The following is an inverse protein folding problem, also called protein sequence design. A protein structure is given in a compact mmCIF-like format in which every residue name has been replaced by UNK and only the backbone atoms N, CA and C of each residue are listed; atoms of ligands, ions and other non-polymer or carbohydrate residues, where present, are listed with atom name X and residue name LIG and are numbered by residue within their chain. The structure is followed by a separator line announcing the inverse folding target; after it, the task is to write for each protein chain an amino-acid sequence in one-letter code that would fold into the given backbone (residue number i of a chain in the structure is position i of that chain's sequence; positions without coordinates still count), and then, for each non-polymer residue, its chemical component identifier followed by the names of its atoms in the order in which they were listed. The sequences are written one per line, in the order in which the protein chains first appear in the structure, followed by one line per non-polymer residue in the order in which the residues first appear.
data_IF_269463827091
#
_entry.id   IF_269463827091
#
_cell.length_a   1.000
_cell.length_b   1.000
_cell.length_c   1.000
_cell.angle_alpha   90.00
_cell.angle_beta   90.00
_cell.angle_gamma   90.00
#
_symmetry.space_group_name_H-M   'P 1'
#
loop_
_entity.id
_entity.type
_entity.pdbx_description
1 polymer ?
#
# COMPACT_ATOMS: atom_id res chain seq x y z
N UNK A 1 -64.68 18.90 14.69
CA UNK A 1 -64.94 18.36 15.66
C UNK A 1 -63.19 17.75 14.66
N UNK A 2 -62.23 19.05 15.08
CA UNK A 2 -61.52 19.89 16.43
C UNK A 2 -60.29 18.78 16.29
N UNK A 3 -59.00 19.14 16.41
CA UNK A 3 -58.15 20.37 16.93
C UNK A 3 -56.96 20.06 16.51
N UNK A 4 -56.53 21.88 16.01
CA UNK A 4 -55.00 22.07 16.01
C UNK A 4 -54.46 21.87 17.34
N UNK A 5 -52.98 21.63 17.16
CA UNK A 5 -52.44 21.82 18.01
C UNK A 5 -50.95 22.69 17.94
N UNK A 6 -50.87 23.83 18.28
CA UNK A 6 -49.11 24.42 17.83
C UNK A 6 -48.75 24.60 19.37
N UNK A 7 -46.91 24.77 19.24
CA UNK A 7 -46.27 25.28 20.61
C UNK A 7 -44.98 24.93 20.20
N UNK A 8 -44.12 26.06 21.09
CA UNK A 8 -43.16 26.97 20.65
C UNK A 8 -41.77 26.75 20.84
N UNK A 9 -40.94 27.79 19.92
CA UNK A 9 -39.58 27.71 19.79
C UNK A 9 -38.67 28.13 21.45
N UNK A 10 -37.44 27.98 21.33
CA UNK A 10 -36.66 29.20 22.21
C UNK A 10 -36.15 29.96 21.22
N UNK A 11 -35.52 30.92 21.51
CA UNK A 11 -34.02 32.24 21.87
C UNK A 11 -33.02 32.04 21.53
N UNK A 12 -32.01 31.88 21.09
CA UNK A 12 -31.11 33.14 21.02
C UNK A 12 -29.92 33.82 21.62
N UNK A 13 -28.95 33.33 21.29
CA UNK A 13 -27.40 33.49 22.44
C UNK A 13 -26.70 34.40 21.53
N UNK A 14 -26.55 35.52 21.62
CA UNK A 14 -26.10 36.90 21.07
C UNK A 14 -23.98 36.36 21.45
N UNK A 15 -23.24 37.21 20.72
CA UNK A 15 -22.10 37.07 21.56
C UNK A 15 -21.50 38.47 21.80
N UNK A 16 -20.39 38.90 22.61
CA UNK A 16 -20.18 39.81 23.61
C UNK A 16 -18.90 40.05 22.42
N UNK A 17 -18.90 41.61 21.90
CA UNK A 17 -17.57 42.30 21.38
C UNK A 17 -16.90 42.13 23.07
N UNK A 18 -15.91 42.60 23.33
CA UNK A 18 -15.34 43.25 23.99
C UNK A 18 -14.12 44.60 23.52
N UNK A 19 -14.63 45.56 23.82
CA UNK A 19 -13.58 46.73 23.94
C UNK A 19 -12.85 47.51 24.74
N UNK A 20 -11.90 48.20 24.07
CA UNK A 20 -11.16 49.01 25.06
C UNK A 20 -11.23 49.42 26.40
N UNK A 21 -10.69 49.29 27.01
CA UNK A 21 -10.34 50.02 28.06
C UNK A 21 -9.01 51.63 27.79
N UNK A 22 -8.88 52.44 27.58
CA UNK A 22 -7.99 53.64 27.80
C UNK A 22 -8.46 53.82 29.50
N UNK A 23 -7.03 53.71 29.73
CA UNK A 23 -6.32 54.64 31.17
C UNK A 23 -5.42 55.36 31.04
N UNK A 24 -5.83 56.61 31.03
CA UNK A 24 -4.98 57.42 31.62
C UNK A 24 -4.93 57.54 32.89
N UNK A 25 -3.45 57.73 33.76
CA UNK A 25 -3.39 59.33 34.80
C UNK A 25 -1.72 58.72 35.05
N UNK A 26 -1.17 60.14 35.62
CA UNK A 26 -0.23 60.13 36.34
C UNK A 26 1.46 60.30 36.47
N UNK A 27 1.70 61.50 35.77
CA UNK A 27 2.51 62.90 35.85
C UNK A 27 3.41 61.81 36.80
N UNK A 28 5.33 62.57 37.31
CA UNK A 28 6.16 63.27 37.96
C UNK A 28 6.43 62.09 39.02
N UNK A 29 7.67 62.24 39.12
CA UNK A 29 8.56 62.68 40.13
C UNK A 29 10.35 61.97 38.86
N UNK A 30 10.86 63.48 39.16
CA UNK A 30 12.96 63.26 38.47
C UNK A 30 13.29 63.01 39.65
N UNK A 31 14.27 62.33 39.42
CA UNK A 31 15.81 62.79 39.60
C UNK A 31 17.14 61.42 39.31
N UNK A 32 17.70 61.79 39.21
CA UNK A 32 19.68 61.36 38.90
C UNK A 32 19.45 60.47 39.63
N UNK A 33 20.25 58.86 38.27
CA UNK A 33 20.87 58.50 38.19
C UNK A 33 21.19 57.23 36.95
N UNK A 34 21.79 58.01 35.93
CA UNK A 34 21.89 57.78 34.85
C UNK A 34 23.25 58.11 34.38
N UNK A 35 23.72 58.36 35.34
CA UNK A 35 25.68 58.43 34.86
C UNK A 35 26.41 57.76 35.63
N UNK A 36 26.29 56.75 36.38
CA UNK A 36 27.35 55.44 36.89
C UNK A 36 27.55 54.40 35.88
N UNK A 37 26.63 54.00 35.76
CA UNK A 37 26.41 52.77 34.89
C UNK A 37 27.42 52.24 33.73
N UNK A 38 27.93 53.06 33.12
CA UNK A 38 28.74 53.06 31.26
C UNK A 38 30.28 52.47 32.77
N UNK A 39 30.72 52.35 33.08
CA UNK A 39 32.39 52.40 34.12
C UNK A 39 32.37 50.91 34.02
N UNK A 40 31.66 51.16 35.03
CA UNK A 40 31.59 49.55 36.03
C UNK A 40 31.26 48.39 35.21
N UNK A 41 30.88 48.32 34.08
CA UNK A 41 30.53 47.15 32.82
C UNK A 41 31.51 47.28 31.84
N UNK A 42 32.40 48.06 31.72
CA UNK A 42 33.87 47.95 30.39
C UNK A 42 34.57 47.47 31.19
N UNK A 43 34.94 47.50 32.52
CA UNK A 43 35.80 46.83 33.50
C UNK A 43 35.67 45.19 33.86
N UNK A 44 34.08 45.25 33.69
CA UNK A 44 33.89 43.61 34.09
C UNK A 44 34.05 43.02 32.70
N UNK A 45 34.46 43.14 31.56
CA UNK A 45 34.97 42.48 30.38
C UNK A 45 35.96 42.18 30.21
N UNK A 46 37.25 43.13 30.89
CA UNK A 46 38.61 42.88 30.68
C UNK A 46 38.83 41.49 32.13
N UNK A 47 38.00 41.20 33.11
CA UNK A 47 38.70 39.98 33.62
C UNK A 47 37.62 38.76 33.77
N UNK A 48 37.02 38.42 32.23
CA UNK A 48 36.72 36.99 32.49
C UNK A 48 37.36 36.73 31.41
N UNK A 49 37.66 35.36 31.68
CA UNK A 49 38.69 34.74 30.85
C UNK A 49 38.19 34.45 29.40
N UNK A 50 39.08 34.02 28.34
CA UNK A 50 38.74 33.80 26.84
C UNK A 50 37.59 32.98 26.43
N UNK A 51 36.36 33.33 27.13
CA UNK A 51 35.22 33.19 27.04
C UNK A 51 34.23 33.62 25.02
N UNK A 52 34.93 34.45 24.68
CA UNK A 52 35.15 34.98 23.22
C UNK A 52 34.89 33.80 21.83
N UNK A 53 36.10 32.68 22.19
CA UNK A 53 36.26 32.11 21.65
C UNK A 53 35.57 30.78 21.52
N UNK A 54 34.79 30.95 22.64
CA UNK A 54 33.84 29.43 22.91
C UNK A 54 32.42 29.86 22.09
N UNK A 55 31.80 31.32 22.44
CA UNK A 55 30.81 31.63 21.71
C UNK A 55 30.78 31.56 20.75
N UNK A 56 32.42 31.90 19.86
CA UNK A 56 32.00 32.38 18.38
C UNK A 56 31.99 31.12 18.06
N UNK A 57 32.73 29.90 18.59
CA UNK A 57 32.76 28.63 17.94
C UNK A 57 31.14 28.03 17.59
N UNK A 58 30.07 28.19 19.01
CA UNK A 58 29.07 27.34 19.13
C UNK A 58 27.90 28.39 18.25
N UNK A 59 27.92 30.03 17.92
CA UNK A 59 27.05 30.76 16.74
C UNK A 59 27.31 29.90 15.89
N UNK A 60 29.29 29.44 15.17
CA UNK A 60 29.44 29.25 13.49
C UNK A 60 28.59 27.72 13.55
N UNK A 61 28.71 26.83 15.01
CA UNK A 61 27.90 25.78 14.54
C UNK A 61 26.57 25.82 14.31
N UNK A 62 26.02 26.67 14.74
CA UNK A 62 24.60 26.89 14.03
C UNK A 62 24.28 27.03 13.06
N UNK A 63 25.37 28.43 12.60
CA UNK A 63 25.15 28.70 11.45
C UNK A 63 25.06 27.49 10.50
N UNK A 64 26.33 26.63 10.36
CA UNK A 64 26.54 25.22 10.10
C UNK A 64 25.13 24.40 9.63
N UNK A 65 24.64 24.60 10.97
CA UNK A 65 23.47 23.68 10.79
C UNK A 65 22.04 24.14 9.84
N UNK A 66 22.20 25.80 9.71
CA UNK A 66 21.19 26.06 8.43
C UNK A 66 21.56 26.56 7.77
N UNK A 67 22.57 26.47 6.96
CA UNK A 67 22.79 26.45 5.45
C UNK A 67 22.45 24.51 5.10
N UNK A 68 21.51 24.59 3.91
CA UNK A 68 21.37 23.71 2.99
C UNK A 68 22.30 23.30 1.97
N UNK A 69 22.34 21.79 1.72
CA UNK A 69 23.16 20.81 1.09
C UNK A 69 24.07 20.88 0.26
N UNK A 70 25.05 21.56 -0.46
CA UNK A 70 26.35 21.70 -0.92
C UNK A 70 27.03 22.62 -0.47
N UNK A 71 26.55 23.76 0.07
CA UNK A 71 26.92 24.49 0.50
C UNK A 71 27.62 24.18 1.99
N UNK A 72 27.05 23.59 3.20
CA UNK A 72 27.02 23.15 3.88
C UNK A 72 28.22 22.07 4.23
N UNK A 73 27.91 21.08 3.05
CA UNK A 73 29.50 20.02 2.96
C UNK A 73 30.79 20.83 3.18
N UNK A 74 30.60 21.80 2.00
CA UNK A 74 31.71 22.38 1.35
C UNK A 74 32.46 23.84 2.87
N UNK A 75 31.77 24.34 3.51
CA UNK A 75 31.81 24.85 5.36
C UNK A 75 32.61 23.78 5.86
N UNK A 76 31.81 22.72 5.75
CA UNK A 76 32.17 21.39 6.73
C UNK A 76 33.80 20.62 6.62
N UNK A 77 33.79 21.03 4.92
CA UNK A 77 35.30 20.33 4.89
C UNK A 77 36.02 21.45 5.39
N UNK A 78 35.76 22.62 4.83
CA UNK A 78 36.65 23.49 5.39
C UNK A 78 37.09 24.24 6.87
N UNK A 79 36.10 23.36 7.17
CA UNK A 79 36.20 23.24 9.02
C UNK A 79 36.93 21.80 9.42
N UNK A 80 36.94 21.38 8.58
CA UNK A 80 37.61 19.91 9.32
C UNK A 80 39.13 19.67 9.02
N UNK A 81 39.61 20.38 8.00
CA UNK A 81 40.98 20.81 7.18
C UNK A 81 41.28 21.58 8.42
N UNK A 82 41.29 22.35 9.28
CA UNK A 82 41.79 23.24 10.57
C UNK A 82 42.17 22.34 11.63
N UNK A 83 42.47 21.43 12.11
CA UNK A 83 42.72 20.58 12.74
C UNK A 83 43.11 21.16 14.20
N UNK A 84 42.96 22.25 14.56
CA UNK A 84 43.49 23.21 15.69
C UNK A 84 42.81 23.04 16.45
N UNK A 85 41.35 23.28 16.08
CA UNK A 85 40.04 24.67 17.14
C UNK A 85 38.22 23.74 16.93
N UNK A 86 38.52 22.41 16.42
CA UNK A 86 37.18 21.98 16.36
C UNK A 86 36.79 21.18 18.05
N UNK A 87 35.29 22.21 18.39
CA UNK A 87 34.36 21.22 18.85
C UNK A 87 33.92 19.63 19.21
N UNK A 88 34.30 19.09 19.90
CA UNK A 88 33.51 17.76 19.65
C UNK A 88 32.47 17.73 19.13
N UNK A 89 31.37 18.67 19.26
CA UNK A 89 30.19 18.23 18.85
C UNK A 89 30.03 19.03 17.42
N UNK A 90 30.95 20.20 16.88
CA UNK A 90 30.44 20.25 15.55
C UNK A 90 31.57 19.66 14.57
N UNK A 91 32.30 18.91 15.08
CA UNK A 91 33.14 17.97 14.74
C UNK A 91 32.28 16.71 13.92
N UNK A 92 32.00 16.23 15.14
CA UNK A 92 30.72 15.21 15.13
C UNK A 92 29.43 15.19 13.33
N UNK A 93 28.90 16.71 14.43
CA UNK A 93 27.65 17.37 12.90
C UNK A 93 28.42 17.16 11.29
N UNK A 94 29.57 17.61 11.59
CA UNK A 94 30.22 17.74 10.36
C UNK A 94 30.80 16.38 9.35
N UNK A 95 31.20 15.66 10.34
CA UNK A 95 32.00 14.58 9.90
C UNK A 95 30.32 13.93 8.98
N UNK A 96 29.67 14.27 9.98
CA UNK A 96 28.18 13.04 9.56
C UNK A 96 28.09 13.45 7.55
N UNK A 97 27.67 14.94 7.77
CA UNK A 97 27.39 15.96 6.84
C UNK A 97 28.54 15.80 5.77
N UNK A 98 29.64 15.29 6.21
CA UNK A 98 30.32 15.07 4.82
C UNK A 98 30.13 13.71 4.13
N UNK A 99 30.14 12.50 5.09
CA UNK A 99 30.28 11.38 5.06
C UNK A 99 28.90 10.99 4.51
N UNK A 100 27.56 11.50 5.32
CA UNK A 100 26.54 11.79 4.25
C UNK A 100 26.19 11.74 2.54
N UNK A 101 27.10 13.40 2.26
CA UNK A 101 26.96 13.76 0.88
C UNK A 101 28.70 12.75 0.14
N UNK A 102 28.99 12.55 0.36
CA UNK A 102 30.26 11.55 -0.26
C UNK A 102 29.17 10.19 -0.61
N UNK A 103 28.54 9.92 0.78
CA UNK A 103 27.53 8.66 0.39
C UNK A 103 26.74 8.83 -0.80
N UNK A 104 25.94 9.36 -0.52
CA UNK A 104 24.79 10.02 -1.53
C UNK A 104 25.88 10.47 -2.91
N UNK A 105 26.66 11.08 -3.32
CA UNK A 105 26.94 11.38 -4.60
C UNK A 105 27.96 9.93 -5.07
N UNK A 106 28.57 9.18 -4.54
CA UNK A 106 28.84 7.94 -5.07
C UNK A 106 28.01 6.98 -5.89
N UNK A 107 26.72 7.15 -5.01
CA UNK A 107 25.49 5.89 -5.66
C UNK A 107 26.05 4.76 -5.31
N UNK A 108 27.28 4.34 -4.40
CA UNK A 108 27.54 2.95 -4.18
C UNK A 108 26.76 2.39 -2.72
N UNK A 109 26.28 1.26 -3.26
CA UNK A 109 25.96 0.42 -2.34
C UNK A 109 26.80 0.37 -0.94
N UNK A 110 27.82 0.20 -0.89
CA UNK A 110 28.80 -0.09 -0.27
C UNK A 110 29.17 0.88 0.86
N UNK A 111 28.85 2.43 0.67
CA UNK A 111 29.44 3.63 0.80
C UNK A 111 27.66 4.00 1.47
N UNK A 112 26.76 3.95 0.96
CA UNK A 112 25.70 3.86 1.45
C UNK A 112 25.36 2.81 2.59
N UNK A 113 25.76 1.61 2.62
CA UNK A 113 25.18 0.85 3.53
C UNK A 113 26.07 1.12 4.65
N UNK A 114 27.75 1.40 4.61
CA UNK A 114 28.84 1.80 5.45
C UNK A 114 28.56 3.47 6.40
N UNK A 115 27.40 4.42 5.70
CA UNK A 115 26.79 5.61 6.18
C UNK A 115 25.67 4.93 7.09
N UNK A 116 24.68 4.11 6.91
CA UNK A 116 23.87 3.42 7.68
C UNK A 116 23.57 3.05 8.89
N UNK A 117 24.95 1.83 8.57
CA UNK A 117 25.43 1.31 9.68
C UNK A 117 26.18 1.93 10.36
N UNK A 118 27.11 3.25 10.40
CA UNK A 118 27.61 3.61 11.29
C UNK A 118 26.72 5.06 12.14
N UNK A 119 25.14 5.38 11.62
CA UNK A 119 24.51 6.38 11.82
C UNK A 119 23.77 5.30 12.83
N UNK A 120 23.41 4.18 12.19
CA UNK A 120 21.68 3.95 12.82
C UNK A 120 21.09 3.99 14.41
N UNK A 121 22.41 4.28 15.53
CA UNK A 121 22.00 4.81 16.54
C UNK A 121 21.39 5.94 16.47
N UNK A 122 21.08 6.70 15.15
CA UNK A 122 20.75 8.37 14.65
C UNK A 122 19.84 8.39 14.11
N UNK A 123 18.74 7.12 13.95
CA UNK A 123 17.64 6.57 13.13
C UNK A 123 16.51 7.71 12.94
N UNK A 124 16.33 8.36 14.17
CA UNK A 124 15.58 9.71 14.18
C UNK A 124 15.46 10.73 12.84
N UNK A 125 16.41 10.73 12.52
CA UNK A 125 16.68 12.68 11.39
C UNK A 125 16.28 11.81 10.23
N UNK A 126 15.62 12.59 9.50
CA UNK A 126 14.75 12.54 8.42
C UNK A 126 15.86 12.36 6.90
N UNK A 127 17.14 12.30 7.26
CA UNK A 127 18.24 12.45 6.46
C UNK A 127 18.74 10.59 6.31
N UNK A 128 18.08 10.25 7.53
CA UNK A 128 18.25 8.27 7.58
C UNK A 128 18.16 7.77 6.77
N UNK A 129 16.23 8.56 6.34
CA UNK A 129 15.28 7.43 5.66
C UNK A 129 15.13 7.92 4.36
N UNK A 130 15.96 9.20 3.97
CA UNK A 130 16.70 9.09 2.53
C UNK A 130 17.79 9.05 2.24
N UNK A 131 18.57 8.31 2.89
CA UNK A 131 19.71 7.86 2.65
C UNK A 131 19.33 6.19 2.85
N UNK A 132 18.16 5.83 3.53
CA UNK A 132 17.60 4.25 3.54
C UNK A 132 16.86 4.06 2.44
N UNK A 133 16.55 5.14 1.59
CA UNK A 133 15.38 5.11 0.46
C UNK A 133 16.29 4.97 -0.68
N UNK A 134 17.48 5.38 -0.49
CA UNK A 134 18.61 5.48 -1.56
C UNK A 134 19.09 3.99 -1.50
N UNK A 135 19.34 3.71 -0.62
CA UNK A 135 19.91 2.40 -0.64
C UNK A 135 19.44 1.17 -1.11
N UNK A 136 18.17 1.42 -0.52
CA UNK A 136 16.98 0.37 -1.29
C UNK A 136 16.93 0.72 -2.85
N UNK A 137 16.53 1.90 -2.77
CA UNK A 137 16.75 2.31 -4.99
C UNK A 137 17.90 1.34 -5.09
N UNK A 138 18.97 1.64 -5.17
CA UNK A 138 20.11 1.25 -5.41
C UNK A 138 20.44 -0.38 -5.77
N UNK A 139 19.86 -1.01 -4.48
CA UNK A 139 19.87 -2.27 -3.75
C UNK A 139 19.08 -3.68 -4.95
N UNK A 140 17.83 -2.25 -5.16
CA UNK A 140 16.97 -2.96 -6.52
C UNK A 140 17.37 -2.85 -7.13
N UNK A 141 17.86 -1.66 -7.95
CA UNK A 141 18.52 -1.63 -9.62
C UNK A 141 19.59 -2.98 -9.99
N UNK A 142 20.54 -2.86 -9.20
CA UNK A 142 21.30 -4.00 -8.86
C UNK A 142 20.75 -5.46 -9.02
N UNK A 143 19.84 -5.95 -8.53
CA UNK A 143 18.56 -7.02 -8.70
C UNK A 143 18.74 -7.06 -10.08
N UNK A 144 18.10 -6.10 -10.75
CA UNK A 144 17.76 -6.09 -12.17
C UNK A 144 18.53 -6.03 -13.26
N UNK A 145 20.13 -6.20 -12.84
CA UNK A 145 21.09 -6.02 -13.84
C UNK A 145 21.64 -7.20 -14.01
N UNK A 146 21.95 -7.91 -12.69
CA UNK A 146 22.73 -9.52 -12.54
C UNK A 146 21.65 -10.81 -12.57
N UNK A 147 21.24 -10.67 -13.89
CA UNK A 147 20.21 -12.16 -13.45
C UNK A 147 20.87 -13.23 -13.66
N UNK A 148 22.39 -13.58 -13.32
CA UNK A 148 23.16 -14.89 -12.84
C UNK A 148 23.10 -14.78 -11.59
N UNK A 149 23.05 -13.76 -10.55
CA UNK A 149 22.86 -14.15 -9.23
C UNK A 149 21.48 -13.48 -8.63
N UNK A 150 20.85 -13.45 -9.87
CA UNK A 150 19.20 -12.95 -9.07
C UNK A 150 18.56 -13.35 -8.06
N UNK A 151 18.61 -14.93 -7.78
CA UNK A 151 18.17 -15.82 -6.17
C UNK A 151 18.94 -15.19 -5.60
N UNK A 152 20.67 -14.88 -5.21
CA UNK A 152 21.26 -14.38 -4.00
C UNK A 152 20.56 -13.37 -3.63
N UNK A 153 20.86 -12.35 -4.78
CA UNK A 153 20.48 -10.97 -4.47
C UNK A 153 19.10 -10.59 -3.71
N UNK A 154 18.28 -10.96 -4.63
CA UNK A 154 16.82 -11.01 -3.85
C UNK A 154 16.71 -11.81 -2.31
N UNK A 155 17.54 -13.01 -2.11
CA UNK A 155 17.57 -13.46 -0.99
C UNK A 155 18.18 -12.40 0.07
N UNK A 156 19.27 -11.55 -0.43
CA UNK A 156 20.09 -10.91 0.91
C UNK A 156 19.91 -9.64 0.52
N UNK A 157 18.89 -8.92 -0.57
CA UNK A 157 17.45 -7.90 -0.27
C UNK A 157 16.66 -7.94 0.53
N UNK A 158 15.95 -9.52 0.55
CA UNK A 158 14.58 -9.33 1.49
C UNK A 158 14.72 -9.08 2.79
N UNK A 159 16.49 -9.87 3.16
CA UNK A 159 16.65 -10.41 4.49
C UNK A 159 17.39 -8.85 5.06
N UNK A 160 17.93 -7.95 4.43
CA UNK A 160 18.13 -6.80 4.78
C UNK A 160 16.85 -5.42 4.94
N UNK A 161 15.90 -5.50 4.17
CA UNK A 161 14.82 -4.25 3.58
C UNK A 161 14.03 -5.17 4.20
N UNK A 162 13.44 -6.22 4.64
CA UNK A 162 12.19 -6.88 4.64
C UNK A 162 10.75 -6.53 3.53
N UNK A 163 9.79 -6.46 4.32
CA UNK A 163 8.83 -6.26 3.28
C UNK A 163 8.24 -4.85 3.00
N UNK A 164 9.14 -3.73 3.59
CA UNK A 164 9.14 -2.34 3.28
C UNK A 164 9.83 -2.09 2.44
N UNK A 165 10.61 -2.74 1.71
CA UNK A 165 11.67 -2.37 0.73
C UNK A 165 11.16 -2.36 -0.74
N UNK A 166 11.43 -1.10 -1.50
CA UNK A 166 10.75 -1.08 -2.59
C UNK A 166 10.61 -2.05 -3.63
N UNK A 167 11.36 -3.02 -3.27
CA UNK A 167 11.59 -3.99 -4.47
C UNK A 167 11.25 -5.76 -4.05
N UNK A 168 10.80 -5.54 -2.76
CA UNK A 168 10.12 -6.68 -2.25
C UNK A 168 9.24 -7.40 -2.57
N UNK A 169 8.35 -6.87 -3.25
CA UNK A 169 7.27 -7.63 -4.08
C UNK A 169 7.97 -8.35 -5.11
N UNK A 170 8.69 -7.84 -6.60
CA UNK A 170 9.02 -8.35 -7.54
C UNK A 170 10.17 -9.33 -7.03
N UNK A 171 10.90 -9.16 -5.98
CA UNK A 171 11.74 -10.51 -5.46
C UNK A 171 11.39 -11.43 -4.94
N UNK A 172 9.72 -11.46 -4.39
CA UNK A 172 9.06 -12.54 -3.08
C UNK A 172 8.49 -13.28 -4.82
N UNK A 173 7.76 -12.33 -5.44
CA UNK A 173 7.37 -13.19 -6.99
C UNK A 173 8.64 -14.43 -8.03
N UNK A 174 9.56 -13.56 -8.06
CA UNK A 174 10.60 -13.95 -8.51
C UNK A 174 10.94 -15.46 -7.54
N UNK A 175 11.54 -15.16 -6.01
CA UNK A 175 12.11 -16.45 -5.45
C UNK A 175 10.56 -17.53 -5.37
N UNK A 176 9.68 -17.25 -5.28
CA UNK A 176 8.51 -18.02 -5.34
C UNK A 176 8.41 -18.61 -6.05
N UNK A 177 8.56 -18.12 -7.88
CA UNK A 177 8.56 -19.07 -8.62
C UNK A 177 10.14 -20.35 -8.92
N UNK A 178 10.80 -19.64 -8.58
CA UNK A 178 12.36 -20.49 -8.53
C UNK A 178 12.44 -21.51 -7.11
N UNK A 179 11.80 -21.13 -6.25
CA UNK A 179 12.24 -22.26 -5.43
C UNK A 179 10.76 -23.22 -5.24
N UNK A 180 9.47 -22.91 -6.26
CA UNK A 180 8.37 -23.94 -6.60
C UNK A 180 8.98 -24.82 -7.98
N UNK A 181 9.94 -24.11 -9.05
CA UNK A 181 10.07 -25.24 -9.71
C UNK A 181 11.75 -26.16 -8.99
N UNK A 182 12.37 -25.75 -8.14
CA UNK A 182 13.39 -26.26 -7.66
C UNK A 182 12.69 -27.35 -6.75
N UNK A 183 11.83 -27.16 -6.01
CA UNK A 183 11.16 -27.86 -5.36
C UNK A 183 10.16 -29.08 -5.78
N UNK A 184 9.67 -28.95 -7.59
CA UNK A 184 9.33 -29.77 -8.37
C UNK A 184 10.70 -30.80 -8.94
N UNK A 185 11.52 -30.49 -9.17
CA UNK A 185 12.45 -30.90 -9.71
C UNK A 185 13.74 -32.23 -8.26
N UNK A 186 12.90 -31.58 -6.96
CA UNK A 186 13.72 -32.05 -5.60
C UNK A 186 13.42 -33.89 -5.64
N UNK A 187 14.85 -34.79 -5.61
CA UNK A 187 14.50 -36.38 -5.57
C UNK A 187 13.72 -36.45 -4.36
N UNK A 188 13.80 -35.75 -3.10
CA UNK A 188 12.78 -35.62 -2.34
C UNK A 188 11.70 -34.82 -2.31
N UNK A 189 10.67 -34.96 -3.28
CA UNK A 189 9.34 -34.28 -3.74
C UNK A 189 8.54 -33.74 -2.58
N UNK A 190 8.28 -34.59 -1.57
CA UNK A 190 7.23 -34.58 -0.44
C UNK A 190 7.93 -33.57 0.71
N UNK A 191 9.35 -33.58 0.91
CA UNK A 191 9.95 -32.90 1.79
C UNK A 191 9.98 -31.07 1.63
N UNK A 192 10.49 -30.96 0.33
CA UNK A 192 10.51 -29.73 -0.50
C UNK A 192 8.92 -29.34 -0.84
N UNK A 193 8.23 -30.03 -1.38
CA UNK A 193 6.79 -29.46 -1.01
C UNK A 193 6.41 -28.65 0.09
N UNK A 194 6.67 -29.70 0.85
CA UNK A 194 6.57 -29.23 2.81
C UNK A 194 6.79 -27.54 3.08
N UNK A 195 8.63 -27.91 2.99
CA UNK A 195 9.44 -26.63 2.85
C UNK A 195 8.66 -25.46 1.99
N UNK A 196 7.90 -25.44 1.07
CA UNK A 196 8.16 -24.85 0.19
C UNK A 196 6.30 -23.99 0.77
N UNK A 197 5.29 -24.63 1.13
CA UNK A 197 4.13 -24.25 1.73
C UNK A 197 4.54 -23.81 2.86
N UNK A 198 5.52 -24.08 3.64
CA UNK A 198 5.62 -23.25 4.94
C UNK A 198 6.26 -22.06 5.09
N UNK A 199 7.41 -21.95 3.92
CA UNK A 199 8.11 -20.68 3.37
C UNK A 199 6.91 -19.64 2.56
N UNK A 200 6.16 -20.24 1.69
CA UNK A 200 5.47 -19.08 0.77
C UNK A 200 3.71 -18.96 1.69
N UNK A 201 3.41 -19.78 2.23
CA UNK A 201 1.97 -20.43 2.62
C UNK A 201 1.15 -19.96 1.68
N UNK A 202 -0.35 -20.25 1.93
CA UNK A 202 -1.16 -20.15 0.80
C UNK A 202 -1.03 -19.00 -0.24
N UNK A 203 -0.45 -18.26 -0.10
CA UNK A 203 -0.13 -17.07 -1.47
C UNK A 203 1.14 -17.31 -2.29
N UNK A 204 1.57 -18.54 -2.12
CA UNK A 204 2.77 -19.19 -2.48
C UNK A 204 2.42 -19.71 -4.26
N UNK A 205 2.66 -19.72 -5.19
CA UNK A 205 2.57 -19.58 -6.95
C UNK A 205 2.01 -21.39 -6.60
N UNK A 206 2.62 -21.99 -6.37
CA UNK A 206 2.69 -23.77 -6.13
C UNK A 206 1.80 -24.08 -5.37
N UNK A 207 1.23 -23.47 -4.15
CA UNK A 207 0.39 -23.54 -2.89
C UNK A 207 -0.76 -25.30 -3.23
N UNK A 208 -1.29 -24.88 -4.13
CA UNK A 208 -2.87 -25.37 -4.32
C UNK A 208 -1.92 -27.08 -4.96
N UNK A 209 -1.44 -26.73 -5.96
CA UNK A 209 -0.61 -27.67 -6.56
C UNK A 209 -0.23 -28.45 -5.68
N UNK A 210 0.92 -28.11 -4.81
CA UNK A 210 1.99 -28.91 -3.70
C UNK A 210 0.79 -29.10 -2.85
N UNK A 211 -0.06 -28.65 -2.25
CA UNK A 211 -0.92 -29.81 -1.81
C UNK A 211 -1.84 -30.94 -1.66
N UNK A 212 -2.40 -30.04 -2.98
CA UNK A 212 -3.20 -31.36 -3.81
C UNK A 212 -2.35 -32.80 -4.55
N UNK A 213 -0.89 -32.67 -4.52
CA UNK A 213 0.21 -33.47 -4.29
C UNK A 213 0.55 -34.36 -3.17
N UNK A 214 0.29 -33.49 -2.26
CA UNK A 214 0.40 -34.44 -0.61
C UNK A 214 -0.74 -35.16 -0.76
N UNK A 215 -2.01 -34.02 -0.54
CA UNK A 215 -3.08 -34.82 -0.29
C UNK A 215 -3.82 -36.37 -1.29
N UNK A 216 -2.80 -36.66 -2.91
CA UNK A 216 -3.25 -37.58 -3.39
C UNK A 216 -2.15 -38.63 -3.47
N UNK A 217 -0.95 -38.07 -2.58
CA UNK A 217 0.13 -38.89 -2.58
C UNK A 217 1.30 -38.74 -3.47
N UNK A 218 2.45 -38.41 -3.59
CA UNK A 218 3.40 -38.28 -4.66
C UNK A 218 4.11 -39.84 -5.10
N UNK A 219 3.70 -39.76 -6.46
CA UNK A 219 4.41 -40.54 -7.14
C UNK A 219 5.50 -40.77 -7.23
N UNK A 220 5.57 -42.00 -6.46
CA UNK A 220 7.03 -42.42 -5.92
C UNK A 220 7.69 -42.72 -7.45
N UNK A 221 9.11 -41.62 -7.94
CA UNK A 221 9.73 -41.72 -8.87
C UNK A 221 10.43 -43.57 -9.03
N UNK A 222 10.09 -44.39 -8.83
CA UNK A 222 10.52 -45.74 -9.41
C UNK A 222 9.69 -46.12 -10.12
N UNK A 223 8.42 -46.18 -10.48
CA UNK A 223 7.84 -46.94 -11.69
C UNK A 223 7.95 -46.29 -13.10
N UNK A 224 8.72 -45.20 -13.23
CA UNK A 224 8.89 -45.26 -14.25
C UNK A 224 10.19 -46.11 -15.94
N UNK A 225 10.08 -46.74 -15.05
CA UNK A 225 11.05 -47.80 -16.29
C UNK A 225 10.87 -49.23 -16.19
N UNK A 226 10.76 -49.11 -17.80
CA UNK A 226 10.15 -50.40 -18.32
C UNK A 226 9.13 -50.47 -18.56
N UNK A 227 8.38 -50.13 -19.79
CA UNK A 227 7.63 -50.26 -20.45
C UNK A 227 8.07 -49.91 -21.76
N UNK A 228 8.74 -50.30 -22.19
CA UNK A 228 9.41 -50.43 -23.77
C UNK A 228 8.41 -51.15 -24.95
N UNK A 229 7.45 -51.32 -25.51
CA UNK A 229 6.71 -51.68 -26.16
C UNK A 229 7.60 -51.40 -27.23
N UNK A 230 7.99 -52.32 -28.25
CA UNK A 230 8.47 -52.31 -29.83
C UNK A 230 7.29 -52.55 -30.44
N UNK A 231 7.07 -51.65 -31.04
CA UNK A 231 5.81 -51.81 -31.93
C UNK A 231 7.08 -50.68 -33.70
N UNK A 232 7.18 -51.75 -34.21
CA UNK A 232 7.03 -51.38 -35.56
C UNK A 232 6.76 -50.39 -36.60
N UNK A 233 7.21 -49.67 -36.92
CA UNK A 233 6.53 -49.06 -38.56
C UNK A 233 5.05 -48.53 -38.28
N UNK A 234 4.86 -47.51 -38.44
CA UNK A 234 4.26 -46.68 -39.87
C UNK A 234 4.25 -45.24 -39.51
N UNK A 235 5.19 -44.45 -40.14
CA UNK A 235 5.10 -43.20 -40.47
C UNK A 235 3.64 -42.30 -40.92
N UNK A 236 3.39 -41.28 -40.08
CA UNK A 236 2.86 -40.45 -40.88
C UNK A 236 3.41 -38.98 -40.70
N UNK A 237 3.42 -38.35 -41.15
CA UNK A 237 3.44 -36.96 -41.91
C UNK A 237 3.07 -36.10 -41.01
N UNK A 238 4.15 -34.97 -41.06
CA UNK A 238 4.27 -33.20 -41.00
C UNK A 238 2.68 -32.90 -40.93
N UNK A 239 2.47 -31.85 -40.04
CA UNK A 239 1.94 -30.71 -39.95
C UNK A 239 1.46 -31.28 -38.12
N UNK A 240 1.50 -29.94 -37.61
CA UNK A 240 1.24 -28.69 -37.93
C UNK A 240 1.03 -27.41 -36.34
N UNK A 241 1.32 -26.46 -36.66
CA UNK A 241 2.42 -25.24 -35.28
C UNK A 241 0.74 -24.97 -34.94
N UNK A 242 0.51 -25.47 -33.47
CA UNK A 242 -0.71 -25.14 -32.84
C UNK A 242 -0.32 -24.07 -32.12
N UNK A 243 -0.71 -22.77 -32.37
CA UNK A 243 -0.69 -21.40 -31.79
C UNK A 243 -1.60 -22.02 -30.64
N UNK A 244 -1.19 -21.08 -29.26
CA UNK A 244 -1.94 -21.13 -28.07
C UNK A 244 -3.81 -21.26 -28.73
N UNK A 245 -4.17 -21.37 -28.50
CA UNK A 245 -6.07 -21.04 -28.88
C UNK A 245 -6.22 -19.70 -27.32
N UNK A 246 -6.17 -18.39 -28.64
CA UNK A 246 -6.56 -17.26 -28.00
C UNK A 246 -8.00 -17.50 -27.44
N UNK A 247 -8.11 -17.49 -26.34
CA UNK A 247 -9.66 -17.68 -25.22
C UNK A 247 -10.91 -16.55 -26.45
N UNK A 248 -11.77 -17.23 -27.09
CA UNK A 248 -12.46 -16.75 -27.37
C UNK A 248 -13.83 -15.85 -26.30
N UNK A 249 -14.04 -14.70 -26.51
CA UNK A 249 -14.88 -13.67 -25.67
C UNK A 249 -16.44 -14.98 -25.46
N UNK A 250 -16.58 -14.82 -24.66
CA UNK A 250 -17.87 -16.09 -23.88
C UNK A 250 -18.83 -15.59 -24.43
N UNK A 251 -19.44 -16.20 -25.22
CA UNK A 251 -20.90 -15.86 -25.72
C UNK A 251 -21.72 -15.54 -24.58
N UNK A 252 -22.86 -15.20 -25.25
CA UNK A 252 -23.82 -14.24 -24.37
C UNK A 252 -24.78 -15.26 -23.35
N UNK A 253 -24.18 -16.08 -23.07
CA UNK A 253 -24.67 -17.24 -22.58
C UNK A 253 -24.45 -17.07 -20.67
N UNK A 254 -23.61 -16.01 -20.39
CA UNK A 254 -23.05 -15.55 -19.18
C UNK A 254 -23.97 -14.52 -18.60
N UNK A 255 -24.79 -14.15 -18.78
CA UNK A 255 -25.84 -12.99 -18.37
C UNK A 255 -27.34 -13.18 -17.81
N UNK A 256 -27.57 -12.74 -17.03
CA UNK A 256 -28.87 -12.75 -16.83
C UNK A 256 -29.44 -11.72 -16.40
N UNK A 257 -30.77 -11.45 -16.04
CA UNK A 257 -31.50 -9.85 -15.64
C UNK A 257 -32.35 -10.37 -14.36
N UNK A 258 -32.35 -9.77 -13.49
CA UNK A 258 -33.00 -10.07 -12.38
C UNK A 258 -34.01 -8.72 -11.74
N UNK A 259 -34.79 -8.97 -11.24
CA UNK A 259 -35.84 -7.96 -10.66
C UNK A 259 -35.90 -8.00 -9.44
N UNK A 260 -35.75 -6.72 -9.11
CA UNK A 260 -35.61 -6.25 -7.06
C UNK A 260 -36.60 -4.94 -7.15
N UNK A 261 -37.77 -5.36 -6.34
CA UNK A 261 -39.00 -4.76 -6.66
C UNK A 261 -39.58 -3.94 -7.85
N UNK A 262 -39.31 -2.49 -8.17
CA UNK A 262 -39.56 -1.85 -9.02
C UNK A 262 -38.49 -2.05 -10.44
N UNK A 263 -37.19 -2.69 -9.97
CA UNK A 263 -35.80 -2.39 -10.71
C UNK A 263 -35.77 -3.69 -11.06
N UNK A 264 -35.05 -3.86 -12.75
CA UNK A 264 -34.10 -4.27 -13.66
C UNK A 264 -32.71 -4.21 -13.67
N UNK A 265 -32.15 -5.11 -12.57
CA UNK A 265 -30.81 -5.52 -12.80
C UNK A 265 -30.14 -6.53 -13.69
N UNK A 266 -28.72 -6.51 -14.05
CA UNK A 266 -28.45 -7.27 -15.02
C UNK A 266 -26.99 -8.06 -13.47
N UNK A 267 -26.94 -9.03 -13.69
CA UNK A 267 -26.35 -9.94 -13.32
C UNK A 267 -25.16 -11.25 -14.23
N UNK A 268 -23.59 -11.03 -14.22
CA UNK A 268 -23.01 -11.74 -15.10
C UNK A 268 -22.61 -12.98 -14.12
N UNK A 269 -22.49 -13.71 -14.93
CA UNK A 269 -21.26 -15.07 -14.11
C UNK A 269 -20.21 -15.03 -14.73
N UNK A 270 -19.38 -14.86 -13.33
CA UNK A 270 -17.77 -14.98 -13.25
C UNK A 270 -17.33 -16.32 -12.47
N UNK A 271 -17.56 -17.46 -13.35
CA UNK A 271 -16.74 -18.61 -12.64
C UNK A 271 -17.82 -19.39 -12.37
N UNK A 272 -17.69 -19.33 -10.52
CA UNK A 272 -18.86 -19.91 -10.23
C UNK A 272 -19.46 -18.98 -8.87
N UNK A 273 -19.74 -18.01 -9.43
CA UNK A 273 -20.08 -16.55 -8.73
C UNK A 273 -21.16 -16.00 -9.82
N UNK A 274 -22.53 -15.50 -9.70
CA UNK A 274 -22.92 -14.70 -10.45
C UNK A 274 -22.36 -13.10 -9.65
N UNK A 275 -22.25 -12.51 -10.11
CA UNK A 275 -21.52 -11.10 -10.15
C UNK A 275 -23.15 -9.91 -10.36
N UNK A 276 -23.70 -8.80 -9.52
CA UNK A 276 -24.13 -7.78 -10.17
C UNK A 276 -23.32 -7.17 -11.22
N UNK A 277 -23.98 -6.99 -11.88
CA UNK A 277 -23.32 -6.35 -13.41
C UNK A 277 -23.56 -4.38 -13.05
N UNK A 278 -24.49 -4.09 -12.29
CA UNK A 278 -24.62 -2.44 -12.10
C UNK A 278 -24.92 -2.66 -10.18
N UNK A 279 -24.98 -1.34 -9.92
CA UNK A 279 -24.91 -0.68 -8.77
C UNK A 279 -25.88 -1.15 -8.56
N UNK A 280 -26.33 -1.85 -7.02
CA UNK A 280 -27.77 -2.26 -6.22
C UNK A 280 -28.67 -1.02 -5.61
N UNK A 281 -27.98 0.30 -5.52
CA UNK A 281 -28.47 1.26 -4.89
C UNK A 281 -28.66 2.71 -5.90
N UNK A 282 -28.66 2.35 -7.38
CA UNK A 282 -29.00 3.10 -8.51
C UNK A 282 -28.12 4.38 -8.66
N UNK A 283 -26.53 4.41 -7.91
CA UNK A 283 -25.79 5.59 -8.62
C UNK A 283 -25.74 6.65 -7.25
N UNK A 284 -27.15 5.67 -6.18
CA UNK A 284 -26.71 6.45 -4.63
C UNK A 284 -25.44 5.93 -4.45
N UNK A 285 -25.16 6.36 -3.04
CA UNK A 285 -24.01 5.80 -1.88
C UNK A 285 -24.78 5.27 -1.13
N UNK A 286 -23.97 3.95 0.01
CA UNK A 286 -25.05 3.59 0.68
C UNK A 286 -23.27 3.20 1.70
N UNK A 287 -23.74 3.34 3.19
CA UNK A 287 -22.76 3.23 4.04
C UNK A 287 -22.43 1.36 4.13
N UNK A 288 -21.78 0.76 4.79
CA UNK A 288 -21.58 -0.56 4.73
C UNK A 288 -22.73 -1.27 5.86
N UNK A 289 -23.23 -0.90 6.73
CA UNK A 289 -24.17 -1.17 7.12
C UNK A 289 -25.60 -1.63 6.41
N UNK A 290 -25.49 -0.60 5.27
CA UNK A 290 -26.70 -0.69 4.53
C UNK A 290 -26.55 -1.58 3.45
N UNK A 291 -25.07 -2.09 3.18
CA UNK A 291 -24.52 -2.46 1.89
C UNK A 291 -24.88 -3.99 2.06
N UNK A 292 -24.81 -4.28 3.53
CA UNK A 292 -24.73 -5.43 3.86
C UNK A 292 -26.76 -5.51 4.17
N UNK A 293 -27.56 -5.14 3.65
CA UNK A 293 -29.10 -5.71 3.70
C UNK A 293 -29.17 -4.85 2.23
N UNK A 294 -28.42 -4.22 1.39
CA UNK A 294 -29.20 -3.96 0.07
C UNK A 294 -29.00 -5.04 -1.05
N UNK A 295 -28.11 -6.19 -0.87
CA UNK A 295 -28.56 -7.32 -1.26
C UNK A 295 -29.99 -8.66 -1.44
N UNK A 296 -30.06 -8.60 -2.73
CA UNK A 296 -31.55 -9.41 -2.82
C UNK A 296 -31.60 -10.80 -2.30
N UNK A 297 -32.91 -11.42 -1.92
CA UNK A 297 -32.35 -12.74 -1.12
C UNK A 297 -31.84 -13.58 -1.74
N UNK A 298 -31.20 -14.43 -1.20
CA UNK A 298 -29.66 -15.27 -2.07
C UNK A 298 -28.99 -14.79 -2.23
N UNK A 299 -28.89 -13.48 -2.58
CA UNK A 299 -27.32 -12.60 -2.72
C UNK A 299 -26.60 -11.64 -1.41
N UNK A 300 -25.51 -11.91 -1.68
CA UNK A 300 -24.98 -10.92 -0.41
C UNK A 300 -23.69 -10.22 -0.82
N UNK A 301 -23.35 -9.33 0.06
CA UNK A 301 -22.20 -8.95 -0.62
C UNK A 301 -20.56 -9.54 -0.77
N UNK A 302 -19.60 -9.31 -1.90
CA UNK A 302 -18.55 -9.94 -2.40
C UNK A 302 -18.00 -10.51 -0.91
N UNK A 303 -16.89 -10.87 -0.19
CA UNK A 303 -15.71 -11.40 0.17
C UNK A 303 -14.66 -10.81 -0.54
N UNK A 304 -13.65 -10.47 0.01
CA UNK A 304 -12.31 -9.57 -0.47
C UNK A 304 -11.60 -10.77 -1.05
N UNK A 305 -11.95 -12.21 -0.51
CA UNK A 305 -10.42 -13.45 -1.25
C UNK A 305 -11.79 -13.15 -2.85
N UNK A 306 -13.38 -13.26 -3.03
CA UNK A 306 -14.00 -13.45 -3.54
C UNK A 306 -13.62 -12.57 -5.60
N UNK A 307 -13.40 -11.48 -4.64
CA UNK A 307 -12.60 -10.52 -5.38
C UNK A 307 -11.76 -10.29 -6.18
N UNK A 308 -10.31 -10.68 -4.69
CA UNK A 308 -9.17 -11.03 -5.43
C UNK A 308 -9.35 -12.18 -6.82
N UNK A 309 -9.46 -13.28 -6.18
CA UNK A 309 -9.81 -14.30 -7.19
C UNK A 309 -10.71 -13.87 -8.25
N UNK A 310 -11.94 -12.96 -8.75
CA UNK A 310 -11.91 -12.90 -9.77
C UNK A 310 -10.97 -12.25 -10.75
N UNK A 311 -10.19 -10.98 -9.85
CA UNK A 311 -9.27 -9.90 -10.79
C UNK A 311 -7.86 -11.26 -11.19
N UNK A 312 -7.63 -12.37 -10.07
CA UNK A 312 -6.21 -13.08 -10.40
C UNK A 312 -6.78 -14.23 -11.59
N UNK A 313 -7.59 -14.92 -11.35
CA UNK A 313 -7.75 -15.73 -12.05
C UNK A 313 -8.80 -15.58 -13.51
N UNK A 314 -10.19 -14.93 -13.43
CA UNK A 314 -10.56 -14.42 -14.34
C UNK A 314 -9.76 -13.57 -15.21
N UNK A 315 -8.97 -12.72 -14.79
CA UNK A 315 -8.53 -11.95 -16.00
C UNK A 315 -6.97 -11.61 -16.14
N UNK A 316 -6.75 -12.45 -14.98
CA UNK A 316 -5.36 -13.14 -15.42
C UNK A 316 -4.00 -12.03 -15.10
N UNK A 317 -4.36 -10.79 -15.37
CA UNK A 317 -3.89 -9.50 -14.99
C UNK A 317 -4.31 -8.30 -14.30
N UNK A 318 -4.16 -7.70 -13.47
CA UNK A 318 -4.70 -6.28 -13.29
C UNK A 318 -4.97 -5.27 -14.25
N UNK A 319 -4.29 -5.53 -15.02
CA UNK A 319 -4.79 -4.21 -16.18
C UNK A 319 -6.03 -4.60 -17.00
N UNK A 320 -6.28 -5.78 -17.37
CA UNK A 320 -6.78 -6.42 -17.87
C UNK A 320 -8.90 -6.46 -17.29
N UNK A 321 -8.14 -6.59 -15.36
CA UNK A 321 -9.00 -6.95 -14.75
C UNK A 321 -10.04 -5.69 -14.71
N UNK A 322 -8.80 -4.30 -14.39
CA UNK A 322 -9.44 -3.16 -14.53
C UNK A 322 -10.30 -2.81 -15.85
N UNK A 323 -9.84 -3.15 -16.92
CA UNK A 323 -10.09 -2.49 -18.45
C UNK A 323 -11.72 -3.54 -18.34
N UNK A 324 -11.90 -4.51 -17.81
CA UNK A 324 -13.07 -5.10 -17.79
C UNK A 324 -14.16 -4.82 -16.77
N UNK A 325 -13.32 -4.64 -15.42
CA UNK A 325 -14.30 -4.21 -14.40
C UNK A 325 -15.22 -2.74 -14.29
N UNK A 326 -14.11 -2.17 -15.56
CA UNK A 326 -14.43 -0.35 -15.58
C UNK A 326 -15.05 -0.45 -17.29
N UNK A 327 -15.31 -1.22 -18.32
CA UNK A 327 -16.04 -1.42 -19.40
C UNK A 327 -17.61 -0.78 -19.52
N UNK A 328 -17.63 0.11 -19.94
CA UNK A 328 -19.07 0.30 -19.80
C UNK A 328 -19.99 0.16 -21.27
N UNK A 329 -19.67 -0.54 -22.10
CA UNK A 329 -20.21 -1.42 -23.12
C UNK A 329 -22.06 -1.82 -22.59
N UNK A 330 -22.56 -0.96 -23.10
CA UNK A 330 -24.11 -1.09 -22.10
C UNK A 330 -24.79 -2.65 -22.89
N UNK A 331 -23.86 -3.21 -24.15
CA UNK A 331 -24.17 -3.92 -25.17
C UNK A 331 -23.75 -5.75 -24.10
N UNK A 332 -22.86 -5.24 -23.69
CA UNK A 332 -22.21 -6.91 -23.34
C UNK A 332 -22.49 -7.62 -22.21
N UNK A 333 -23.60 -6.97 -21.04
CA UNK A 333 -23.76 -7.67 -19.68
C UNK A 333 -22.15 -7.48 -19.24
N UNK A 334 -21.36 -6.54 -19.36
CA UNK A 334 -20.20 -6.18 -18.40
C UNK A 334 -20.35 -5.89 -17.04
N UNK A 335 -19.22 -6.15 -16.31
CA UNK A 335 -19.45 -5.36 -15.26
C UNK A 335 -19.16 -4.19 -15.20
N UNK A 336 -20.10 -3.23 -14.73
CA UNK A 336 -20.05 -1.56 -15.12
C UNK A 336 -19.75 -1.26 -13.86
N UNK A 337 -18.84 -1.10 -13.83
CA UNK A 337 -17.88 0.25 -12.66
C UNK A 337 -18.46 1.42 -12.91
N UNK A 338 -19.23 2.02 -12.94
CA UNK A 338 -19.86 4.00 -12.65
C UNK A 338 -18.36 4.75 -12.00
N UNK A 339 -17.48 5.20 -12.20
CA UNK A 339 -16.81 6.10 -11.23
C UNK A 339 -17.37 6.96 -10.70
N UNK A 340 -18.38 7.19 -9.80
CA UNK A 340 -19.05 7.82 -9.04
C UNK A 340 -18.71 8.56 -8.06
N UNK A 341 -17.27 7.89 -7.46
CA UNK A 341 -16.62 8.84 -6.41
C UNK A 341 -17.33 7.85 -5.14
N UNK A 342 -16.70 8.29 -4.34
CA UNK A 342 -17.72 7.89 -3.41
C UNK A 342 -17.67 9.00 -2.55
N UNK A 343 -18.21 8.70 -0.64
CA UNK A 343 -18.51 9.70 0.34
C UNK A 343 -17.94 9.39 1.33
N UNK A 344 -16.98 10.53 1.50
CA UNK A 344 -16.44 10.37 3.11
C UNK A 344 -17.26 10.18 4.16
N UNK A 345 -18.56 11.20 3.90
CA UNK A 345 -19.42 11.67 5.42
C UNK A 345 -20.45 11.30 4.57
N UNK A 346 -21.88 10.93 5.00
CA UNK A 346 -23.12 10.55 4.42
C UNK A 346 -23.21 12.21 4.67
N UNK A 347 -24.17 12.30 3.26
CA UNK A 347 -24.92 13.36 2.48
C UNK A 347 -23.24 14.73 2.26
N UNK A 348 -22.74 14.58 2.27
CA UNK A 348 -21.56 15.22 1.66
C UNK A 348 -21.25 15.19 0.67
N UNK A 349 -20.73 16.11 0.02
CA UNK A 349 -20.30 16.07 -1.46
C UNK A 349 -19.63 14.83 -2.10
N UNK A 350 -19.84 14.34 -3.19
CA UNK A 350 -18.90 13.19 -3.38
C UNK A 350 -17.08 13.25 -3.94
N UNK A 351 -16.43 12.86 -3.19
CA UNK A 351 -14.90 12.64 -3.53
C UNK A 351 -14.51 12.23 -4.46
N UNK A 352 -14.16 12.63 -5.26
CA UNK A 352 -12.76 11.61 -6.65
C UNK A 352 -14.38 11.03 -7.40
N UNK A 353 -15.52 12.32 -7.88
CA UNK A 353 -16.37 11.73 -8.64
C UNK A 353 -15.70 11.72 -10.16
N UNK A 354 -15.62 10.82 -11.14
CA UNK A 354 -15.10 11.09 -12.36
C UNK A 354 -13.85 10.32 -12.35
N UNK A 355 -13.60 10.13 -11.05
CA UNK A 355 -11.85 9.51 -11.03
C UNK A 355 -11.86 8.00 -10.02
N UNK A 356 -12.49 8.31 -9.49
CA UNK A 356 -12.54 6.64 -8.57
C UNK A 356 -13.80 6.34 -8.50
N UNK A 357 -14.10 4.49 -8.27
CA UNK A 357 -15.25 3.96 -7.96
C UNK A 357 -14.87 2.61 -6.93
N UNK A 358 -15.29 2.82 -5.80
CA UNK A 358 -15.66 1.73 -4.80
C UNK A 358 -16.60 1.18 -4.24
N UNK A 359 -16.32 -0.50 -3.57
CA UNK A 359 -17.70 -0.85 -3.47
C UNK A 359 -17.31 -2.09 -2.37
N UNK A 360 -18.51 -2.25 -1.49
CA UNK A 360 -18.29 -2.60 -0.06
C UNK A 360 -17.61 -4.08 -0.37
N UNK A 361 -17.07 -5.02 0.90
CA UNK A 361 -17.25 -6.26 0.49
C UNK A 361 -17.54 -6.62 2.17
N UNK A 362 -18.19 -7.66 2.42
CA UNK A 362 -18.74 -8.19 3.59
C UNK A 362 -17.77 -8.37 4.74
N UNK A 363 -16.28 -8.70 4.21
CA UNK A 363 -15.05 -8.85 5.20
C UNK A 363 -15.53 -7.70 6.52
N UNK A 364 -16.25 -8.03 8.27
CA UNK A 364 -15.86 -6.71 9.12
C UNK A 364 -14.63 -7.64 9.53
N UNK A 365 -14.00 -6.24 10.48
CA UNK A 365 -12.45 -6.46 10.94
C UNK A 365 -13.43 -6.34 13.06
N UNK A 366 -14.66 -6.71 12.62
CA UNK A 366 -15.22 -7.02 14.24
C UNK A 366 -16.43 -6.34 14.56
N UNK A 367 -16.90 -7.03 15.69
CA UNK A 367 -18.43 -6.03 15.85
C UNK A 367 -17.98 -4.74 16.49
N UNK A 368 -17.22 -4.33 17.01
CA UNK A 368 -16.40 -3.17 17.69
C UNK A 368 -15.89 -2.11 16.67
N UNK A 369 -15.32 -2.61 14.92
CA UNK A 369 -14.41 -2.57 14.69
C UNK A 369 -15.23 -1.30 13.88
N UNK A 370 -14.66 -0.34 13.79
CA UNK A 370 -15.59 1.01 12.73
C UNK A 370 -14.82 0.76 11.21
N UNK A 371 -14.47 -0.18 11.05
CA UNK A 371 -13.72 -0.47 9.69
C UNK A 371 -14.07 -1.57 8.69
N UNK A 372 -14.60 -1.85 7.39
CA UNK A 372 -15.13 -2.67 7.17
C UNK A 372 -14.12 -2.75 5.33
N UNK A 373 -13.92 -3.98 4.76
CA UNK A 373 -13.25 -4.30 3.84
C UNK A 373 -13.77 -3.67 2.67
N UNK A 374 -13.58 -2.62 1.64
CA UNK A 374 -13.56 -2.12 0.37
C UNK A 374 -12.92 -2.48 -0.59
N UNK A 375 -12.60 -2.29 -1.84
CA UNK A 375 -12.02 -2.07 -2.77
C UNK A 375 -12.36 -0.84 -3.90
N UNK A 376 -11.15 -0.16 -4.46
CA UNK A 376 -10.97 1.28 -5.07
C UNK A 376 -10.62 0.86 -6.29
N UNK A 377 -10.98 1.90 -7.17
CA UNK A 377 -10.86 1.58 -8.62
C UNK A 377 -10.64 3.09 -8.97
N UNK A 378 -9.05 2.92 -9.37
CA UNK A 378 -8.27 4.65 -9.77
C UNK A 378 -8.15 4.69 -10.88
N UNK A 379 -8.89 6.05 -11.49
CA UNK A 379 -8.77 6.09 -13.54
C UNK A 379 -7.36 6.79 -13.90
N UNK A 380 -6.76 7.59 -12.96
CA UNK A 380 -5.42 8.07 -13.10
C UNK A 380 -4.21 7.35 -13.53
N UNK A 381 -4.15 6.37 -12.64
CA UNK A 381 -3.08 5.42 -12.71
C UNK A 381 -3.73 3.58 -12.73
N UNK A 382 -4.90 3.30 -13.18
CA UNK A 382 -5.51 1.95 -13.53
C UNK A 382 -5.56 1.20 -12.53
N UNK A 383 -5.39 1.47 -11.20
CA UNK A 383 -5.20 1.21 -10.14
C UNK A 383 -6.36 0.13 -9.54
N UNK A 384 -6.14 -0.62 -8.78
CA UNK A 384 -7.26 -1.65 -8.24
C UNK A 384 -6.60 -1.59 -6.47
N UNK A 385 -7.06 -0.95 -5.85
CA UNK A 385 -6.73 -1.28 -4.26
C UNK A 385 -8.09 -2.29 -3.62
N UNK A 386 -6.95 -2.51 -2.57
CA UNK A 386 -7.56 -3.28 -1.63
C UNK A 386 -7.73 -2.35 -0.19
N UNK A 387 -8.57 -1.73 0.15
CA UNK A 387 -8.92 -1.28 1.01
C UNK A 387 -9.17 -2.23 2.47
N UNK A 388 -8.69 -2.43 3.18
CA UNK A 388 -8.85 -3.70 4.22
C UNK A 388 -9.92 -2.62 5.40
N UNK A 389 -9.61 -1.42 5.36
CA UNK A 389 -9.73 -0.66 6.90
C UNK A 389 -10.83 0.59 6.04
N UNK A 390 -11.71 0.21 5.48
CA UNK A 390 -12.32 1.64 5.06
C UNK A 390 -13.38 1.57 6.17
N UNK A 391 -14.07 2.93 6.87
CA UNK A 391 -14.10 3.79 7.91
C UNK A 391 -15.99 3.11 7.19
N UNK A 392 -16.75 2.04 8.17
CA UNK A 392 -17.90 2.21 7.71
C UNK A 392 -19.14 2.82 7.62
N UNK A 393 -18.90 4.18 7.89
CA UNK A 393 -19.48 5.11 7.84
C UNK A 393 -19.17 5.65 6.36
N UNK A 394 -18.64 5.70 5.68
CA UNK A 394 -18.35 6.19 4.59
C UNK A 394 -19.48 5.85 3.53
N UNK A 395 -19.72 6.33 2.42
CA UNK A 395 -20.72 5.99 1.43
C UNK A 395 -20.18 5.03 -0.20
N UNK A 396 -20.04 3.96 -0.48
CA UNK A 396 -19.84 3.35 -1.35
C UNK A 396 -20.63 3.05 -2.19
N UNK A 397 -20.42 2.28 -3.37
CA UNK A 397 -21.02 1.65 -4.43
C UNK A 397 -21.76 0.17 -3.16
N UNK A 398 -22.30 -0.46 -3.70
CA UNK A 398 -22.84 -2.24 -3.58
C UNK A 398 -22.65 -2.84 -4.62
N UNK A 399 -22.40 -3.80 -4.43
CA UNK A 399 -22.40 -4.77 -5.31
C UNK A 399 -22.68 -5.95 -4.89
N UNK A 400 -23.37 -7.40 -5.63
CA UNK A 400 -23.84 -8.13 -4.88
C UNK A 400 -23.46 -9.33 -5.68
N UNK A 401 -23.12 -10.47 -4.83
CA UNK A 401 -22.59 -12.12 -5.36
C UNK A 401 -23.64 -13.01 -4.90
N UNK A 402 -24.03 -14.08 -5.79
CA UNK A 402 -24.42 -15.10 -5.76
C UNK A 402 -23.90 -16.77 -5.93
N UNK A 403 -23.86 -17.77 -5.55
CA UNK A 403 -23.46 -18.67 -6.21
C UNK A 403 -24.24 -19.44 -7.35
N UNK A 404 -23.50 -19.82 -8.06
CA UNK A 404 -24.25 -20.48 -9.09
C UNK A 404 -24.46 -21.75 -8.73
N UNK A 405 -25.43 -22.78 -9.56
CA UNK A 405 -25.35 -24.14 -9.38
C UNK A 405 -24.19 -24.68 -9.73
N UNK A 406 -23.75 -24.11 -10.48
CA UNK A 406 -22.36 -24.86 -10.56
C UNK A 406 -21.29 -24.89 -9.39
N UNK A 407 -21.66 -24.19 -8.61
CA UNK A 407 -20.72 -24.11 -7.27
C UNK A 407 -19.90 -25.09 -6.65
N UNK A 408 -21.37 -26.23 -6.23
CA UNK A 408 -21.19 -27.06 -5.54
C UNK A 408 -20.40 -28.13 -6.14
N UNK A 409 -20.17 -28.14 -7.81
CA UNK A 409 -19.53 -29.03 -8.67
C UNK A 409 -18.01 -28.66 -9.16
N UNK A 410 -17.86 -27.20 -8.59
CA UNK A 410 -16.61 -26.48 -8.50
C UNK A 410 -15.99 -27.04 -7.65
N UNK A 411 -14.20 -27.69 -8.16
CA UNK A 411 -13.62 -27.13 -7.30
C UNK A 411 -13.06 -26.02 -6.22
N UNK A 412 -12.89 -24.70 -6.96
CA UNK A 412 -13.27 -23.76 -6.44
C UNK A 412 -14.42 -23.94 -5.23
N UNK A 413 -13.71 -23.50 -3.55
CA UNK A 413 -14.58 -22.69 -2.48
C UNK A 413 -14.19 -22.07 -2.37
N UNK A 414 -14.90 -20.78 -2.04
CA UNK A 414 -14.62 -19.94 -1.56
C UNK A 414 -14.57 -19.88 0.17
N UNK A 415 -13.51 -19.48 0.88
CA UNK A 415 -13.96 -19.54 2.40
C UNK A 415 -14.65 -18.85 2.92
N UNK A 416 -15.75 -19.06 3.55
CA UNK A 416 -16.60 -17.71 4.39
C UNK A 416 -15.81 -16.38 4.45
N UNK A 417 -16.46 -15.21 4.29
CA UNK A 417 -16.01 -13.65 4.86
C UNK A 417 -15.30 -14.10 6.06
N UNK A 418 -14.37 -13.33 6.49
CA UNK A 418 -14.15 -13.20 7.53
C UNK A 418 -15.36 -12.48 8.51
N UNK A 419 -15.54 -13.00 9.67
CA UNK A 419 -16.36 -12.02 10.48
C UNK A 419 -18.05 -12.14 10.29
N UNK A 420 -18.73 -13.23 8.93
CA UNK A 420 -19.73 -13.62 9.48
C UNK A 420 -20.23 -14.62 10.73
N UNK A 421 -21.39 -14.60 11.11
CA UNK A 421 -21.97 -15.30 12.27
C UNK A 421 -22.47 -16.68 11.99
#
# INVERSE_FOLDING_TARGET
MSEQNQAPGPQGQGTPNREKKESELGLFVRSNLAWLIPLGLVLLFFLIPPTRHWFANKVRCSLLSAEDGTARVEACRKYLSKESFASASCYGACTEAVDYENARQARSYELLKAYVDKYEANARTARYQEIFNLLDSVACANISRDTENKVANCRAYKDEFGQAGSCYDECHAFLDAYDCEAARQSKDRQEAYLRYIDKYGPDGKCYETFQLALEKGIPTSTEVTTGRTNNTDTSPKSNTNSAPKKATPASSRNCQTFTVGNWKFKAIQLGPLWWTAENMNKGGFINWQQARTACPTGWRLPCTREVEHLIREFYSNPDKAYTYLTSQDPRNCEFNLEFTGFQWTPGVATSESGTAAGFWCMDDLGPTSTLAGSYLFRKNNRAIEILPNTEKGMGLNCRCVKESKDYKKSSLRFTPCVGMP
#
